data_IF_814551586926
#
_entry.id   IF_814551586926
#
_cell.length_a   1.000
_cell.length_b   1.000
_cell.length_c   1.000
_cell.angle_alpha   90.00
_cell.angle_beta   90.00
_cell.angle_gamma   90.00
#
_symmetry.space_group_name_H-M   'P 1'
#
loop_
_entity.id
_entity.type
_entity.pdbx_description
1 polymer ?
#
# COMPACT_ATOMS: atom_id res chain seq x y z
N UNK A 1 9.81 -1.05 27.18
CA UNK A 1 9.59 -1.82 25.68
C UNK A 1 8.63 -2.07 25.60
N UNK A 2 8.23 -0.74 24.77
CA UNK A 2 7.20 -0.46 23.40
C UNK A 2 7.63 -1.48 22.16
N UNK A 3 6.71 -3.08 22.47
CA UNK A 3 6.82 -3.46 21.29
C UNK A 3 6.11 -3.54 20.46
N UNK A 4 7.08 -2.73 19.41
CA UNK A 4 6.82 -2.05 18.08
C UNK A 4 5.94 -3.27 17.38
N UNK A 5 4.87 -2.73 17.18
CA UNK A 5 3.58 -3.72 16.34
C UNK A 5 4.43 -3.29 14.89
N UNK A 6 5.54 -4.58 14.42
CA UNK A 6 5.93 -4.39 12.99
C UNK A 6 4.87 -5.07 12.63
N UNK A 7 4.41 -5.04 11.57
CA UNK A 7 3.29 -5.95 10.81
C UNK A 7 1.67 -6.04 11.21
N UNK A 8 1.04 -4.82 11.63
CA UNK A 8 -0.46 -4.91 11.35
C UNK A 8 -0.61 -4.79 9.87
N UNK A 9 -1.18 -5.88 9.75
CA UNK A 9 -1.39 -6.39 8.01
C UNK A 9 -3.00 -5.42 7.66
N UNK A 10 -3.07 -5.23 6.29
CA UNK A 10 -3.75 -4.29 5.78
C UNK A 10 -5.13 -4.79 5.96
N UNK A 11 -5.12 -6.05 6.78
CA UNK A 11 -7.04 -6.59 7.09
C UNK A 11 -6.87 -6.43 8.00
N UNK A 12 -6.31 -5.85 8.89
CA UNK A 12 -6.72 -5.35 10.67
C UNK A 12 -7.17 -4.22 10.51
N UNK A 13 -8.25 -3.72 11.06
CA UNK A 13 -8.81 -2.43 10.91
C UNK A 13 -7.58 -1.76 11.56
N UNK A 14 -7.25 -0.41 10.37
CA UNK A 14 -6.62 0.36 10.66
C UNK A 14 -6.36 1.48 11.86
N UNK A 15 -5.05 0.53 13.00
CA UNK A 15 -5.07 1.14 14.40
C UNK A 15 -4.61 2.81 14.12
N UNK A 16 -3.95 2.98 13.43
CA UNK A 16 -2.98 4.17 13.26
C UNK A 16 -3.06 4.41 11.70
N UNK A 17 -3.35 5.84 11.25
CA UNK A 17 -3.63 6.29 9.65
C UNK A 17 -1.63 6.15 9.55
N UNK A 18 -2.40 6.02 8.04
CA UNK A 18 -0.61 5.45 7.98
C UNK A 18 0.41 6.82 7.62
N UNK A 19 -0.41 7.93 7.13
CA UNK A 19 1.11 8.93 7.20
C UNK A 19 1.12 9.45 9.00
N UNK A 20 0.46 9.50 9.65
CA UNK A 20 1.02 9.95 11.06
C UNK A 20 2.24 8.27 11.51
N UNK A 21 1.51 7.20 11.29
CA UNK A 21 2.71 6.17 11.31
C UNK A 21 3.88 6.65 10.98
N UNK A 22 4.00 7.23 9.26
CA UNK A 22 5.81 7.23 8.66
C UNK A 22 6.42 8.14 9.09
N UNK A 23 5.52 9.04 9.67
CA UNK A 23 6.00 10.32 10.69
C UNK A 23 6.44 10.07 11.87
N UNK A 24 5.83 9.32 12.90
CA UNK A 24 6.34 9.04 13.96
C UNK A 24 7.15 7.86 13.81
N UNK A 25 7.43 6.88 12.65
CA UNK A 25 8.34 5.86 12.42
C UNK A 25 9.39 6.83 12.28
N UNK A 26 9.83 7.71 11.19
CA UNK A 26 11.26 8.86 10.21
C UNK A 26 11.50 9.44 12.25
N UNK A 27 10.66 9.96 12.72
CA UNK A 27 11.44 10.34 14.09
C UNK A 27 12.32 9.79 14.87
N UNK A 28 11.10 8.58 15.56
CA UNK A 28 12.01 7.37 15.98
C UNK A 28 13.24 6.63 16.12
N UNK A 29 13.12 6.71 14.20
CA UNK A 29 14.08 6.18 13.35
C UNK A 29 15.59 6.49 13.80
N UNK A 30 15.58 8.17 13.87
CA UNK A 30 16.78 8.50 13.44
C UNK A 30 17.44 8.45 12.36
N UNK A 31 18.96 7.86 12.07
CA UNK A 31 19.33 7.86 10.65
C UNK A 31 18.79 6.47 10.08
N UNK A 32 18.42 5.47 10.72
CA UNK A 32 18.06 4.03 10.08
C UNK A 32 16.76 4.51 8.98
N UNK A 33 17.06 3.96 7.65
CA UNK A 33 15.91 3.92 7.25
C UNK A 33 14.52 3.57 6.69
N UNK A 34 13.41 4.61 6.81
CA UNK A 34 12.07 4.02 7.00
C UNK A 34 11.30 3.34 5.92
N UNK A 35 10.95 2.28 5.81
CA UNK A 35 10.00 1.78 4.74
C UNK A 35 8.37 2.18 5.33
N UNK A 36 8.06 2.77 3.86
CA UNK A 36 6.21 3.22 4.25
C UNK A 36 5.61 1.77 3.85
N UNK A 37 5.30 0.80 4.46
CA UNK A 37 4.42 -0.50 4.51
C UNK A 37 2.84 -0.53 4.44
N UNK A 38 2.31 -0.42 3.35
CA UNK A 38 1.11 -0.25 3.09
C UNK A 38 0.17 1.05 2.84
N UNK A 39 -0.82 0.80 2.52
CA UNK A 39 -1.77 2.08 2.19
C UNK A 39 -1.76 2.99 0.74
N UNK A 40 -1.27 2.13 -0.07
CA UNK A 40 -0.68 2.94 -1.34
C UNK A 40 -2.16 2.16 -2.16
N UNK A 41 -2.52 3.34 -2.46
CA UNK A 41 -3.84 3.00 -3.38
C UNK A 41 -3.56 4.13 -4.81
N UNK A 42 -3.01 5.08 -5.01
CA UNK A 42 -2.78 5.96 -6.09
C UNK A 42 -1.20 6.44 -5.80
N UNK A 43 -0.79 6.58 -7.18
CA UNK A 43 0.75 7.61 -7.19
C UNK A 43 0.81 8.42 -6.13
N UNK A 44 -0.03 9.53 -5.74
CA UNK A 44 0.13 10.34 -5.16
C UNK A 44 0.45 9.67 -3.50
N UNK A 45 0.07 8.83 -3.15
CA UNK A 45 0.35 8.20 -2.24
C UNK A 45 1.60 8.00 -1.86
N UNK A 46 2.67 7.68 -2.55
CA UNK A 46 3.87 7.38 -2.39
C UNK A 46 3.99 9.04 -2.58
N UNK A 47 4.21 9.80 -3.40
CA UNK A 47 4.44 11.20 -2.95
C UNK A 47 4.38 11.49 -1.84
N UNK A 48 3.07 11.22 -0.82
CA UNK A 48 2.86 11.80 0.08
C UNK A 48 4.00 10.49 1.82
N UNK A 49 3.93 9.81 1.08
CA UNK A 49 5.06 8.71 1.67
C UNK A 49 6.30 9.06 2.02
N UNK A 50 7.18 9.44 1.09
CA UNK A 50 8.03 10.21 1.13
C UNK A 50 8.17 11.32 1.47
N UNK A 51 7.26 12.27 1.02
CA UNK A 51 7.21 13.74 1.64
C UNK A 51 6.95 13.39 3.02
N UNK A 52 6.73 12.47 3.86
CA UNK A 52 6.92 12.15 5.15
C UNK A 52 7.49 11.53 5.72
N UNK A 53 8.89 11.39 4.92
CA UNK A 53 10.08 11.09 5.70
C UNK A 53 10.50 9.61 5.41
N UNK A 54 9.70 8.58 4.53
CA UNK A 54 9.77 6.87 4.33
C UNK A 54 10.99 7.40 3.28
N UNK A 55 11.93 6.17 2.70
CA UNK A 55 12.87 5.53 2.11
C UNK A 55 12.35 5.54 1.27
N UNK A 56 11.92 3.93 1.08
CA UNK A 56 10.96 3.57 0.11
C UNK A 56 9.42 3.20 0.57
N UNK A 57 8.82 3.24 -0.26
CA UNK A 57 7.33 2.72 0.11
C UNK A 57 7.24 0.86 -0.25
N UNK A 58 6.44 0.23 0.14
CA UNK A 58 6.08 -1.57 0.04
C UNK A 58 4.71 -1.44 -0.48
N UNK A 59 4.22 -2.31 -1.57
CA UNK A 59 2.93 -1.94 -2.39
C UNK A 59 2.75 -3.68 -2.70
N UNK A 60 1.65 -3.71 -1.68
CA UNK A 60 0.82 -5.15 -2.24
C UNK A 60 -0.11 -5.09 -3.26
N UNK A 61 -1.47 -5.00 -2.80
CA UNK A 61 -2.31 -4.96 -3.09
C UNK A 61 -2.16 -3.87 -4.66
N UNK A 62 -1.35 -2.99 -4.89
CA UNK A 62 -1.32 -2.47 -6.02
C UNK A 62 -0.50 -3.43 -7.00
N UNK A 63 0.73 -4.31 -6.74
CA UNK A 63 1.07 -5.18 -7.42
C UNK A 63 -0.45 -6.85 -7.79
N UNK A 64 -0.56 -7.39 -6.78
CA UNK A 64 -1.46 -8.06 -6.63
C UNK A 64 -1.94 -8.76 -8.15
N UNK A 65 -2.63 -7.48 -8.86
CA UNK A 65 -2.96 -7.88 -10.06
C UNK A 65 -2.66 -7.88 -11.22
N UNK A 66 -1.36 -7.91 -11.36
CA UNK A 66 -0.17 -7.74 -12.04
C UNK A 66 -0.03 -9.33 -12.79
N UNK A 67 0.58 -9.22 -14.07
CA UNK A 67 0.78 -10.65 -14.62
C UNK A 67 1.80 -11.63 -14.19
N UNK A 68 3.09 -11.17 -13.03
CA UNK A 68 3.87 -11.59 -12.53
C UNK A 68 3.25 -12.03 -11.21
N UNK A 69 2.29 -11.39 -10.23
CA UNK A 69 2.27 -11.95 -9.29
C UNK A 69 1.70 -13.40 -9.32
N UNK A 70 1.78 -13.77 -7.85
CA UNK A 70 2.09 -15.36 -7.77
C UNK A 70 0.70 -15.84 -7.99
N UNK A 71 -0.27 -15.02 -7.66
CA UNK A 71 -2.14 -15.52 -7.48
C UNK A 71 -2.51 -16.53 -9.00
N UNK A 72 -3.14 -17.22 -9.10
CA UNK A 72 -3.89 -17.87 -10.19
C UNK A 72 -4.35 -17.03 -10.68
N UNK A 73 -4.78 -16.96 -11.93
CA UNK A 73 -5.83 -16.15 -12.83
C UNK A 73 -6.76 -16.76 -13.33
N UNK A 74 -8.01 -16.18 -12.48
CA UNK A 74 -9.51 -16.72 -12.92
C UNK A 74 -10.28 -15.91 -14.26
N UNK A 75 -10.59 -16.48 -14.59
CA UNK A 75 -12.07 -15.84 -15.66
C UNK A 75 -13.01 -16.08 -14.94
N UNK A 76 -14.10 -14.64 -14.76
CA UNK A 76 -15.00 -14.75 -14.14
C UNK A 76 -16.06 -13.56 -14.98
N UNK A 77 -17.20 -14.17 -15.48
CA UNK A 77 -18.24 -13.08 -16.35
C UNK A 77 -17.50 -12.33 -17.29
N UNK A 78 -16.20 -13.01 -17.75
CA UNK A 78 -15.87 -12.75 -19.08
C UNK A 78 -15.03 -11.69 -18.66
N UNK A 79 -14.32 -11.02 -17.74
CA UNK A 79 -13.20 -10.62 -16.79
C UNK A 79 -12.38 -11.89 -16.58
N UNK A 80 -10.78 -11.05 -16.79
CA UNK A 80 -9.69 -11.59 -16.18
C UNK A 80 -9.58 -11.07 -14.74
N UNK A 81 -9.15 -11.80 -13.56
CA UNK A 81 -9.16 -11.56 -12.07
C UNK A 81 -7.69 -11.90 -11.74
N UNK A 82 -7.21 -12.14 -10.65
CA UNK A 82 -5.80 -12.84 -9.98
C UNK A 82 -6.32 -13.28 -8.71
N UNK A 83 -6.34 -14.22 -8.18
CA UNK A 83 -6.21 -14.34 -6.95
C UNK A 83 -5.22 -13.54 -5.93
N UNK A 84 -5.55 -13.19 -4.41
CA UNK A 84 -4.64 -12.19 -3.23
C UNK A 84 -4.82 -13.66 -2.31
N UNK A 85 -4.00 -13.58 -1.35
CA UNK A 85 -3.90 -13.50 -0.16
C UNK A 85 -3.15 -12.92 0.60
N UNK A 86 -3.79 -12.59 1.70
CA UNK A 86 -2.72 -11.85 2.78
C UNK A 86 -1.54 -12.99 3.71
N UNK A 87 -1.04 -12.71 3.63
CA UNK A 87 0.17 -13.25 4.77
C UNK A 87 -0.24 -13.84 6.03
N UNK A 88 -1.03 -13.15 6.53
CA UNK A 88 -2.04 -13.79 7.78
C UNK A 88 -3.36 -14.57 7.42
N UNK A 89 -3.06 -14.94 6.20
CA UNK A 89 -4.17 -15.33 5.68
C UNK A 89 -4.56 -16.49 6.41
N UNK A 90 -5.52 -17.31 6.42
CA UNK A 90 -5.38 -18.83 6.90
C UNK A 90 -4.11 -19.96 6.05
N UNK A 91 -5.19 -19.83 4.64
CA UNK A 91 -4.10 -20.60 3.72
C UNK A 91 -2.51 -20.03 3.51
N UNK A 92 -2.29 -18.71 3.61
CA UNK A 92 -0.74 -18.59 3.71
C UNK A 92 -0.35 -18.88 5.06
N UNK A 93 -0.91 -18.83 6.40
CA UNK A 93 -0.40 -19.46 7.78
C UNK A 93 0.02 -21.22 7.19
N UNK A 94 -0.82 -21.46 6.60
CA UNK A 94 -0.52 -23.33 6.69
C UNK A 94 0.69 -23.38 5.56
N UNK A 95 0.82 -23.00 4.48
CA UNK A 95 1.80 -22.49 3.91
C UNK A 95 3.49 -22.22 4.16
N UNK A 96 3.06 -21.86 5.89
CA UNK A 96 4.36 -21.38 6.31
C UNK A 96 4.44 -20.12 7.06
N UNK A 97 3.88 -19.01 6.68
CA UNK A 97 4.08 -17.77 7.36
C UNK A 97 3.66 -17.62 8.32
N UNK A 98 2.93 -18.39 9.18
CA UNK A 98 2.39 -18.60 10.87
C UNK A 98 3.48 -17.78 11.78
N UNK A 99 5.05 -18.41 11.01
CA UNK A 99 6.07 -17.81 12.14
C UNK A 99 5.64 -16.15 12.52
N UNK A 100 5.16 -15.61 11.36
CA UNK A 100 5.25 -14.02 10.90
C UNK A 100 4.17 -13.56 12.07
N UNK A 101 3.11 -14.55 12.89
CA UNK A 101 2.25 -14.12 13.36
C UNK A 101 2.38 -14.51 14.91
N UNK A 102 3.36 -15.20 15.31
CA UNK A 102 3.74 -15.98 16.60
C UNK A 102 2.82 -17.15 16.66
N UNK A 103 1.99 -17.86 15.78
CA UNK A 103 1.63 -19.02 16.13
C UNK A 103 2.28 -20.20 15.34
N UNK A 104 3.67 -20.08 15.69
CA UNK A 104 4.72 -21.21 15.20
C UNK A 104 4.35 -22.71 16.34
N UNK A 105 4.17 -23.61 15.51
CA UNK A 105 4.28 -24.86 16.12
C UNK A 105 2.53 -25.41 16.00
N UNK A 106 1.60 -24.56 15.85
CA UNK A 106 -0.10 -25.31 16.08
C UNK A 106 0.03 -25.98 14.64
N UNK A 107 0.16 -27.28 14.83
CA UNK A 107 -0.32 -28.56 13.89
C UNK A 107 -1.52 -28.71 13.16
N UNK A 108 -2.57 -27.57 13.77
CA UNK A 108 -3.98 -27.84 13.47
C UNK A 108 -4.44 -26.75 13.11
N UNK A 109 -4.74 -26.45 11.87
CA UNK A 109 -5.34 -25.43 10.81
C UNK A 109 -6.36 -24.55 11.63
N UNK A 110 -7.56 -25.66 12.69
CA UNK A 110 -8.40 -25.22 13.34
C UNK A 110 -7.92 -23.65 14.57
N UNK A 111 -6.65 -23.66 14.64
CA UNK A 111 -5.92 -23.27 16.03
C UNK A 111 -5.56 -21.42 15.67
N UNK A 112 -5.41 -21.86 14.63
CA UNK A 112 -5.40 -20.07 13.28
C UNK A 112 -5.54 -19.52 13.58
N UNK A 113 -5.34 -18.39 14.34
CA UNK A 113 -6.63 -16.82 14.10
C UNK A 113 -6.40 -15.93 13.13
N UNK A 114 -6.37 -16.39 11.68
CA UNK A 114 -6.43 -15.17 10.56
C UNK A 114 -6.56 -13.70 10.82
N UNK A 115 -5.52 -13.09 10.67
CA UNK A 115 -5.57 -11.72 10.25
C UNK A 115 -5.99 -11.28 8.71
N UNK A 116 -5.54 -11.97 8.00
CA UNK A 116 -5.29 -11.79 6.88
C UNK A 116 -6.84 -12.30 5.78
N UNK A 117 -7.40 -11.69 4.62
CA UNK A 117 -8.01 -11.79 3.98
C UNK A 117 -7.37 -12.45 2.26
N UNK A 118 -8.33 -13.70 2.01
CA UNK A 118 -8.36 -14.02 0.88
C UNK A 118 -9.68 -13.67 -0.39
N UNK A 119 -9.10 -13.09 -1.59
CA UNK A 119 -10.19 -12.53 -2.15
C UNK A 119 -8.92 -12.51 -4.15
N UNK A 120 -9.99 -11.97 -5.05
CA UNK A 120 -9.50 -11.80 -5.87
C UNK A 120 -9.66 -9.90 -6.50
N UNK A 121 -8.80 -9.87 -7.27
CA UNK A 121 -8.57 -7.95 -7.76
C UNK A 121 -8.37 -8.49 -9.04
N UNK A 122 -9.15 -7.58 -10.12
CA UNK A 122 -8.98 -7.04 -11.26
C UNK A 122 -7.23 -6.85 -11.71
N UNK A 123 -7.41 -8.28 -12.77
CA UNK A 123 -6.23 -8.08 -13.72
C UNK A 123 -5.66 -7.04 -14.12
N UNK A 124 -4.15 -6.49 -13.71
CA UNK A 124 -3.88 -5.47 -14.49
C UNK A 124 -2.74 -5.08 -15.64
N UNK A 125 -2.40 -6.41 -16.14
CA UNK A 125 -1.23 -6.54 -17.02
C UNK A 125 -0.36 -6.67 -16.81
N UNK A 126 1.12 -6.10 -16.81
CA UNK A 126 2.29 -6.77 -16.68
C UNK A 126 2.81 -5.28 -15.70
N UNK A 127 3.36 -5.59 -14.95
CA UNK A 127 4.01 -5.19 -13.98
C UNK A 127 4.39 -3.84 -13.80
N UNK A 128 5.62 -3.82 -15.50
CA UNK A 128 6.42 -2.84 -15.81
C UNK A 128 5.62 -1.35 -15.97
N UNK A 129 3.74 -2.03 -16.51
CA UNK A 129 3.15 -0.73 -16.73
C UNK A 129 2.48 -0.34 -15.75
N UNK A 130 2.37 -0.82 -14.82
CA UNK A 130 1.76 -0.27 -13.16
C UNK A 130 3.04 0.32 -12.49
N UNK A 131 4.11 -0.29 -12.41
CA UNK A 131 5.71 0.82 -12.28
C UNK A 131 5.75 2.23 -12.79
N UNK A 132 5.34 2.03 -14.32
CA UNK A 132 5.99 3.12 -15.13
C UNK A 132 4.98 4.28 -14.49
N UNK A 133 3.61 3.94 -14.62
CA UNK A 133 1.96 4.55 -13.60
C UNK A 133 2.56 5.08 -12.57
N UNK A 134 2.94 4.18 -11.53
CA UNK A 134 3.55 4.93 -9.91
C UNK A 134 5.00 6.09 -10.12
N UNK A 135 5.90 5.57 -10.63
CA UNK A 135 7.22 6.41 -11.18
C UNK A 135 6.66 7.89 -11.73
N UNK A 136 5.50 7.92 -12.86
CA UNK A 136 4.99 9.00 -13.78
C UNK A 136 4.51 9.88 -12.68
N UNK A 137 3.36 9.65 -11.99
CA UNK A 137 3.07 9.98 -10.78
C UNK A 137 3.78 10.85 -9.48
N UNK A 138 5.10 9.60 -9.17
CA UNK A 138 5.66 10.22 -8.34
C UNK A 138 6.41 11.83 -8.87
N UNK A 139 6.86 11.29 -10.36
CA UNK A 139 7.57 12.55 -10.90
C UNK A 139 6.96 13.89 -11.42
N UNK A 140 5.37 13.87 -11.25
CA UNK A 140 4.13 14.52 -11.36
C UNK A 140 4.39 15.55 -10.21
N UNK A 141 3.97 14.42 -8.97
CA UNK A 141 4.21 15.23 -7.57
C UNK A 141 5.33 16.02 -7.27
N UNK A 142 6.66 15.44 -7.69
CA UNK A 142 7.96 16.04 -7.06
C UNK A 142 7.66 17.34 -7.98
N UNK A 143 7.15 17.36 -9.39
CA UNK A 143 7.09 18.90 -10.13
C UNK A 143 6.09 19.44 -9.17
N UNK A 144 5.20 19.26 -9.05
CA UNK A 144 3.75 20.10 -8.52
C UNK A 144 4.53 20.99 -6.93
N UNK A 145 5.36 20.11 -5.94
CA UNK A 145 6.06 20.17 -4.98
C UNK A 145 7.22 21.22 -5.24
N UNK A 146 7.76 21.25 -6.69
CA UNK A 146 9.05 22.08 -7.20
C UNK A 146 10.44 21.51 -6.38
N UNK A 147 9.84 19.98 -6.21
CA UNK A 147 11.50 19.48 -5.56
C UNK A 147 12.28 19.12 -6.90
N UNK A 148 13.40 19.34 -7.03
CA UNK A 148 14.15 18.35 -7.84
C UNK A 148 14.80 17.27 -7.98
N UNK A 149 14.60 15.91 -6.58
CA UNK A 149 15.24 15.27 -6.14
C UNK A 149 13.97 14.50 -5.08
N UNK A 150 14.32 13.21 -4.90
CA UNK A 150 13.94 12.71 -3.67
C UNK A 150 14.48 13.50 -3.00
N UNK A 151 15.31 13.49 -2.16
CA UNK A 151 15.83 14.50 -0.62
C UNK A 151 14.88 15.39 -0.73
N UNK A 152 15.10 16.20 -1.71
CA UNK A 152 14.34 17.45 -1.44
C UNK A 152 12.59 17.16 -1.21
N UNK A 153 11.86 16.49 -1.79
CA UNK A 153 10.54 16.08 -1.54
C UNK A 153 10.38 15.55 0.10
N UNK A 154 11.62 15.00 0.57
CA UNK A 154 11.70 14.58 1.98
C UNK A 154 11.85 15.50 3.00
N UNK A 155 12.64 16.81 2.72
CA UNK A 155 13.22 17.27 3.48
C UNK A 155 12.24 19.03 3.43
N UNK A 156 11.65 19.23 2.26
CA UNK A 156 10.96 20.72 1.87
C UNK A 156 9.74 20.22 1.84
N UNK A 157 8.94 19.32 1.40
CA UNK A 157 7.55 19.32 1.40
C UNK A 157 6.74 19.44 2.70
N UNK A 158 5.49 20.13 2.61
CA UNK A 158 4.89 20.66 3.36
C UNK A 158 3.37 19.80 2.87
N UNK A 159 3.06 19.26 4.50
CA UNK A 159 1.11 19.03 4.83
C UNK A 159 0.66 20.04 5.25
N UNK A 160 -0.73 20.17 4.21
CA UNK A 160 -1.75 20.53 4.92
C UNK A 160 -2.99 19.93 5.19
N UNK A 161 -3.65 20.42 6.28
CA UNK A 161 -4.92 18.96 6.39
C UNK A 161 -6.01 20.24 5.51
N UNK A 162 -6.54 19.11 5.15
CA UNK A 162 -8.00 19.60 4.38
C UNK A 162 -8.76 19.12 5.27
N UNK A 163 -10.57 19.88 4.90
CA UNK A 163 -11.61 19.22 5.31
C UNK A 163 -12.19 18.62 4.63
N UNK A 164 -13.47 17.90 4.37
CA UNK A 164 -13.85 16.80 4.09
C UNK A 164 -14.50 17.63 2.52
N UNK A 165 -14.94 19.02 3.09
CA UNK A 165 -15.40 20.00 1.63
C UNK A 165 -14.32 19.79 0.46
N UNK A 166 -12.67 20.43 1.10
CA UNK A 166 -11.93 20.43 0.75
C UNK A 166 -11.45 19.03 -0.33
N UNK A 167 -11.87 18.20 -0.02
CA UNK A 167 -11.24 16.98 -0.43
C UNK A 167 -12.04 16.55 -1.43
N UNK A 168 -13.74 16.98 -1.69
CA UNK A 168 -14.35 16.77 -2.66
C UNK A 168 -14.26 17.86 -3.69
N UNK A 169 -13.82 19.15 -3.37
CA UNK A 169 -13.65 20.24 -4.35
C UNK A 169 -12.35 19.80 -5.18
N UNK A 170 -11.57 19.31 -4.34
CA UNK A 170 -10.20 18.89 -4.96
C UNK A 170 -9.96 17.70 -6.14
N UNK A 171 -11.39 16.98 -6.00
CA UNK A 171 -11.85 15.67 -6.89
C UNK A 171 -12.87 15.97 -8.15
N UNK A 172 -12.63 15.40 -9.01
CA UNK A 172 -13.84 15.73 -10.16
C UNK A 172 -15.52 15.91 -9.55
N UNK A 173 -16.03 16.72 -9.50
CA UNK A 173 -17.51 16.69 -9.55
C UNK A 173 -17.98 17.46 -10.14
N UNK A 174 -19.39 17.13 -10.20
CA UNK A 174 -20.68 17.45 -11.06
C UNK A 174 -20.37 16.82 -12.70
N UNK A 175 -19.62 15.69 -12.53
CA UNK A 175 -19.25 15.04 -14.00
C UNK A 175 -19.20 13.58 -13.72
N UNK A 176 -19.77 13.07 -14.71
CA UNK A 176 -19.99 11.56 -15.11
C UNK A 176 -18.43 11.10 -15.76
N UNK A 177 -17.57 10.53 -15.06
CA UNK A 177 -16.48 10.13 -15.71
C UNK A 177 -16.17 8.60 -16.37
N UNK A 178 -16.40 8.51 -17.54
CA UNK A 178 -16.18 8.02 -18.86
C UNK A 178 -14.86 7.06 -19.12
N UNK A 179 -13.75 7.81 -18.48
CA UNK A 179 -12.70 7.03 -18.41
C UNK A 179 -11.61 7.79 -17.06
N UNK A 180 -11.54 7.01 -16.13
CA UNK A 180 -10.49 7.21 -15.01
C UNK A 180 -9.02 7.61 -15.98
N UNK A 181 -7.81 8.18 -14.80
CA UNK A 181 -6.62 8.09 -15.33
C UNK A 181 -6.26 6.95 -14.95
N UNK A 182 -5.11 6.29 -15.32
CA UNK A 182 -4.73 4.85 -14.70
C UNK A 182 -3.96 4.88 -13.68
N UNK A 183 -3.70 6.03 -12.50
CA UNK A 183 -3.33 6.22 -11.60
C UNK A 183 -3.83 6.68 -10.31
#
# INVERSE_FOLDING_TARGET
RDKLVTGVQTCALPILPQLTAVMDGVAGAGDVPVIADGGIKYSGDIVKAIAAGACTVMMGSMLAGTEESPGESILLEGRRFKMIRGMGSLSAMQDGSADRYFQEGEMSSKKFVPEGIEGRVPYKGPVGDVLYQMVGGLKSGMGYTGCGSIDELRTRARFVKITSAGLRESHPHDVTITREAPN
#
